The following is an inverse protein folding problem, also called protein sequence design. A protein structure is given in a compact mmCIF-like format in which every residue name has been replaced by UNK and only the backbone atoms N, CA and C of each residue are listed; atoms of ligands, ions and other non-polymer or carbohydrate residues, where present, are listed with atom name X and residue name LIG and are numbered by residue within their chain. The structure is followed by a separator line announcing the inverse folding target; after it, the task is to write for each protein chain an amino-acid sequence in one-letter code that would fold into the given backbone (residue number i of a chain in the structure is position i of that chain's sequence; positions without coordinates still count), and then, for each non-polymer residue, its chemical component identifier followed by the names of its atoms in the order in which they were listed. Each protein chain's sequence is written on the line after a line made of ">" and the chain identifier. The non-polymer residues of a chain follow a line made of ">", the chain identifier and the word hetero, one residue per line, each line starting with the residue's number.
data_IF_641598649462
#
_entry.id   IF_641598649462
#
_cell.length_a   1.000
_cell.length_b   1.000
_cell.length_c   1.000
_cell.angle_alpha   90.00
_cell.angle_beta   90.00
_cell.angle_gamma   90.00
#
_symmetry.space_group_name_H-M   'P 1'
#
loop_
_entity.id
_entity.type
_entity.pdbx_description
1 polymer ?
#
# COMPACT_ATOMS: atom_id res chain seq x y z
N UNK A 1 5.26 18.64 17.81
CA UNK A 1 4.45 17.70 16.71
C UNK A 1 5.64 17.15 16.70
N UNK A 2 5.40 15.68 16.25
CA UNK A 2 6.86 14.61 15.61
C UNK A 2 6.43 14.30 14.54
N UNK A 3 7.61 14.11 13.64
CA UNK A 3 7.55 13.78 12.51
C UNK A 3 7.69 12.25 12.52
N UNK A 4 7.05 11.33 11.94
CA UNK A 4 7.30 10.03 11.32
C UNK A 4 7.38 9.81 10.26
N UNK A 5 8.60 8.83 9.89
CA UNK A 5 8.93 8.77 8.61
C UNK A 5 8.63 6.93 8.47
N UNK A 6 7.75 6.59 7.83
CA UNK A 6 7.75 4.98 7.30
C UNK A 6 8.15 4.62 5.99
N UNK A 7 8.98 3.65 6.00
CA UNK A 7 9.50 2.93 4.96
C UNK A 7 9.00 1.57 4.76
N UNK A 8 8.15 1.18 3.48
CA UNK A 8 7.93 0.07 3.18
C UNK A 8 8.25 -0.34 2.40
N UNK A 9 8.62 -1.94 2.30
CA UNK A 9 9.55 -2.72 1.30
C UNK A 9 8.60 -4.14 1.11
N UNK A 10 8.29 -4.39 -0.57
CA UNK A 10 7.70 -5.68 -0.26
C UNK A 10 7.76 -6.03 -2.26
N UNK A 11 7.86 -7.36 -1.94
CA UNK A 11 8.11 -8.15 -2.89
C UNK A 11 7.38 -9.21 -3.19
N UNK A 12 6.86 -9.01 -4.92
CA UNK A 12 5.88 -9.93 -5.61
C UNK A 12 6.03 -10.56 -6.32
N UNK A 13 5.80 -11.57 -6.58
CA UNK A 13 5.86 -12.84 -7.63
C UNK A 13 4.57 -12.52 -8.35
N UNK A 14 4.77 -11.93 -9.74
CA UNK A 14 3.60 -11.89 -10.40
C UNK A 14 3.49 -12.63 -11.84
N UNK A 15 2.19 -12.84 -12.01
CA UNK A 15 2.19 -13.40 -13.61
C UNK A 15 3.06 -12.67 -14.70
N UNK A 16 3.35 -13.07 -15.59
CA UNK A 16 4.30 -12.75 -17.06
C UNK A 16 3.23 -11.64 -17.74
N UNK A 17 1.70 -11.84 -17.72
CA UNK A 17 0.75 -11.11 -18.53
C UNK A 17 0.36 -9.66 -17.80
N UNK A 18 0.80 -9.74 -16.39
CA UNK A 18 0.49 -8.70 -15.80
C UNK A 18 1.65 -7.42 -16.08
N UNK A 19 1.18 -6.35 -16.03
CA UNK A 19 2.41 -4.99 -17.10
C UNK A 19 1.77 -3.85 -15.77
N UNK A 20 3.34 -3.57 -16.01
CA UNK A 20 3.53 -2.11 -15.04
C UNK A 20 3.43 -0.88 -16.38
N UNK A 21 2.28 -0.41 -16.46
CA UNK A 21 1.85 0.71 -17.26
C UNK A 21 1.55 2.21 -16.56
N UNK A 22 1.63 2.98 -17.86
CA UNK A 22 1.41 4.80 -17.17
C UNK A 22 -0.14 4.91 -16.79
N UNK A 23 -0.76 5.09 -16.04
CA UNK A 23 -1.94 5.07 -16.35
C UNK A 23 -2.70 6.74 -16.42
N UNK A 24 -3.61 7.23 -17.22
CA UNK A 24 -4.01 8.37 -17.53
C UNK A 24 -3.78 9.89 -16.51
N UNK A 25 -3.96 9.12 -15.48
CA UNK A 25 -4.54 10.01 -14.29
C UNK A 25 -2.56 10.74 -13.86
N UNK A 26 -1.43 9.92 -14.39
CA UNK A 26 -0.38 10.46 -14.36
C UNK A 26 0.61 9.69 -13.66
N UNK A 27 0.24 8.15 -13.04
CA UNK A 27 0.76 7.37 -12.32
C UNK A 27 1.03 6.38 -12.56
N UNK A 28 2.26 5.16 -12.28
CA UNK A 28 2.02 4.25 -12.42
C UNK A 28 1.73 3.46 -11.78
N UNK A 29 0.62 2.55 -12.28
CA UNK A 29 -0.15 1.28 -11.92
C UNK A 29 0.30 -0.12 -12.60
N UNK A 30 -0.18 -1.37 -12.06
CA UNK A 30 -0.17 -2.37 -12.47
C UNK A 30 -1.22 -2.73 -13.73
N UNK A 31 -1.04 -3.05 -14.45
CA UNK A 31 -2.30 -3.72 -15.10
C UNK A 31 -2.45 -5.36 -15.33
N UNK A 32 -3.50 -5.62 -15.11
CA UNK A 32 -3.87 -6.50 -14.62
C UNK A 32 -5.21 -6.84 -15.71
N UNK A 33 -5.02 -7.87 -16.87
CA UNK A 33 -6.86 -7.72 -17.68
C UNK A 33 -6.68 -6.30 -18.14
N UNK A 34 -7.67 -5.91 -17.32
CA UNK A 34 -8.89 -4.53 -17.69
C UNK A 34 -9.11 -3.88 -16.76
N UNK A 35 -8.21 -4.23 -15.71
CA UNK A 35 -8.39 -3.83 -14.45
C UNK A 35 -6.49 -2.92 -13.83
N UNK A 36 -6.73 -1.91 -13.28
CA UNK A 36 -5.50 -1.26 -12.97
C UNK A 36 -5.83 -1.24 -11.49
N UNK A 37 -4.28 -1.98 -10.98
CA UNK A 37 -4.20 -1.69 -9.41
C UNK A 37 -3.24 -0.78 -8.72
N UNK A 38 -3.11 -0.08 -7.84
CA UNK A 38 -2.42 0.87 -6.66
C UNK A 38 -2.36 0.27 -5.87
N UNK A 39 -1.09 0.78 -4.83
CA UNK A 39 -0.57 0.03 -3.68
C UNK A 39 -0.58 1.58 -2.82
N UNK A 40 -1.65 1.13 -1.55
CA UNK A 40 -1.48 2.51 -0.49
C UNK A 40 -1.08 1.99 0.86
N UNK A 41 -1.25 2.59 1.66
CA UNK A 41 -0.79 2.26 2.97
C UNK A 41 -2.27 2.27 3.87
N UNK A 42 -2.41 0.99 4.23
CA UNK A 42 -3.72 0.99 4.97
C UNK A 42 -3.15 0.47 6.72
N UNK A 43 -3.22 1.35 7.95
CA UNK A 43 -3.45 1.34 8.52
C UNK A 43 -3.96 -0.10 9.82
N UNK A 44 -3.49 -0.86 10.53
CA UNK A 44 -4.28 -1.90 11.28
C UNK A 44 -3.89 -1.56 12.60
N UNK A 45 -5.12 -2.00 13.58
CA UNK A 45 -5.24 -1.23 14.55
C UNK A 45 -5.65 -2.40 15.80
N UNK A 46 -5.49 -2.62 16.85
CA UNK A 46 -5.74 -3.43 17.81
C UNK A 46 -5.67 -2.42 19.34
N UNK A 47 -6.58 -2.80 20.11
CA UNK A 47 -6.59 -2.16 21.24
C UNK A 47 -6.12 -3.08 22.96
N UNK A 48 -5.63 -4.49 21.65
CA UNK A 48 -5.19 -6.12 22.75
C UNK A 48 -3.70 -5.51 23.07
N UNK A 49 -3.46 -6.11 24.21
CA UNK A 49 -1.95 -5.77 24.75
C UNK A 49 -1.66 -7.76 24.59
N UNK A 50 -2.51 -8.61 24.16
CA UNK A 50 -1.81 -10.05 24.26
C UNK A 50 -1.04 -10.31 22.71
N UNK A 51 0.07 -11.39 23.24
CA UNK A 51 0.82 -11.80 22.13
C UNK A 51 0.23 -12.32 21.03
N UNK A 52 -1.11 -12.42 20.72
CA UNK A 52 -1.68 -13.18 19.92
C UNK A 52 -2.98 -11.94 19.07
N UNK A 53 -2.51 -11.17 19.74
CA UNK A 53 -3.76 -10.34 19.51
C UNK A 53 -4.20 -10.36 17.45
N UNK A 54 -5.14 -9.97 17.70
CA UNK A 54 -5.57 -9.91 16.61
C UNK A 54 -5.36 -8.40 15.60
N UNK A 55 -4.89 -7.81 14.56
CA UNK A 55 -5.11 -6.77 14.02
C UNK A 55 -6.23 -6.45 12.82
N UNK A 56 -6.95 -5.09 12.92
CA UNK A 56 -7.71 -4.66 11.93
C UNK A 56 -8.07 -4.06 11.68
N UNK A 57 -8.47 -3.51 10.24
CA UNK A 57 -9.04 -2.50 9.63
C UNK A 57 -10.30 -1.68 9.79
N UNK A 58 -11.15 -2.40 10.95
CA UNK A 58 -12.51 -2.47 11.05
C UNK A 58 -12.87 -1.43 11.36
N UNK A 59 -12.38 -0.61 12.18
CA UNK A 59 -12.39 1.21 12.72
C UNK A 59 -12.13 2.19 11.46
N UNK A 60 -13.10 2.07 10.76
CA UNK A 60 -12.74 2.68 9.64
C UNK A 60 -12.34 4.77 9.88
N UNK A 61 -13.02 5.19 10.87
CA UNK A 61 -12.76 6.45 11.32
C UNK A 61 -11.41 6.60 11.71
N UNK A 62 -11.19 5.81 13.02
CA UNK A 62 -9.63 5.92 13.41
C UNK A 62 -8.94 5.69 12.01
N UNK A 63 -8.50 4.57 11.62
CA UNK A 63 -7.65 4.29 10.07
C UNK A 63 -7.90 5.72 9.77
N UNK A 64 -8.68 6.44 9.16
CA UNK A 64 -9.12 6.98 8.10
C UNK A 64 -8.18 8.80 8.83
N UNK A 65 -8.58 9.18 10.23
CA UNK A 65 -7.90 10.13 10.86
C UNK A 65 -6.74 9.84 11.01
N UNK A 66 -5.95 8.47 10.53
CA UNK A 66 -4.53 8.37 10.66
C UNK A 66 -3.60 8.17 9.26
N UNK A 67 -4.78 8.30 8.49
CA UNK A 67 -4.32 8.51 6.63
C UNK A 67 -4.46 10.38 6.80
N UNK A 68 -5.40 10.94 7.37
CA UNK A 68 -5.26 12.37 7.20
C UNK A 68 -4.06 13.04 7.63
N UNK A 69 -3.43 12.30 8.53
CA UNK A 69 -2.22 12.65 9.28
C UNK A 69 -0.85 12.50 7.86
N UNK A 70 -0.90 11.78 6.81
CA UNK A 70 -0.29 11.28 5.73
C UNK A 70 0.18 12.86 5.23
N UNK A 71 1.29 13.80 5.00
CA UNK A 71 1.64 14.97 4.61
C UNK A 71 2.42 14.54 2.80
N UNK A 72 2.79 13.39 2.94
CA UNK A 72 3.30 12.98 1.29
C UNK A 72 3.57 11.37 1.56
N UNK A 73 3.24 10.86 0.17
CA UNK A 73 3.65 9.21 -0.37
C UNK A 73 3.99 9.32 -1.34
N UNK A 74 5.11 8.54 -1.68
CA UNK A 74 5.66 8.01 -2.67
C UNK A 74 5.75 6.86 -2.91
N UNK A 75 5.33 6.63 -4.08
CA UNK A 75 5.00 5.39 -4.56
C UNK A 75 5.91 4.41 -5.50
N UNK A 76 7.00 3.45 -5.42
CA UNK A 76 7.57 3.82 -6.79
C UNK A 76 7.34 1.66 -7.05
N UNK A 77 7.00 1.91 -8.41
CA UNK A 77 6.79 0.23 -8.37
C UNK A 77 8.35 -0.37 -9.85
N UNK A 78 8.59 -0.79 -9.54
CA UNK A 78 9.55 -1.66 -10.56
C UNK A 78 9.59 -3.21 -10.94
N UNK A 79 9.57 -3.62 -12.36
CA UNK A 79 9.49 -5.11 -12.35
C UNK A 79 11.07 -5.15 -12.88
N UNK A 80 11.20 -6.40 -12.09
CA UNK A 80 12.70 -6.94 -12.75
C UNK A 80 12.39 -8.73 -13.08
N UNK A 81 12.53 -8.65 -13.84
CA UNK A 81 12.13 -10.36 -14.69
C UNK A 81 13.63 -11.25 -14.33
N UNK A 82 12.66 -12.65 -13.14
CA UNK A 82 13.16 -13.71 -13.13
C UNK A 82 14.39 -14.53 -14.41
N UNK A 83 15.25 -14.78 -13.65
CA UNK A 83 15.95 -15.45 -14.13
C UNK A 83 16.57 -17.20 -13.87
#
# INVERSE_FOLDING_TARGET
>A
MKKLSLVLNAELEIPDDWELVEHPSGIYVLKVGNRFIDFDIAPLVTASTAPDATWSDEDGKFTDDILDMVTGLDSQMEITYLQ
#
